data_IF_742634707764
#
_entry.id   IF_742634707764
#
_cell.length_a   1.000
_cell.length_b   1.000
_cell.length_c   1.000
_cell.angle_alpha   90.00
_cell.angle_beta   90.00
_cell.angle_gamma   90.00
#
_symmetry.space_group_name_H-M   'P 1'
#
loop_
_entity.id
_entity.type
_entity.pdbx_description
1 polymer ?
#
# COMPACT_ATOMS: atom_id res chain seq x y z
N UNK A 1 -20.47 -7.29 7.53
CA UNK A 1 -19.84 -6.36 6.42
C UNK A 1 -18.33 -7.08 5.71
N UNK A 2 -18.28 -7.11 4.26
CA UNK A 2 -17.56 -7.91 3.53
C UNK A 2 -16.53 -6.97 3.26
N UNK A 3 -15.02 -7.68 3.64
CA UNK A 3 -13.80 -6.78 3.77
C UNK A 3 -13.04 -7.27 2.43
N UNK A 4 -12.26 -6.53 2.25
CA UNK A 4 -11.05 -6.49 1.13
C UNK A 4 -9.92 -6.21 1.84
N UNK A 5 -8.49 -7.21 1.31
CA UNK A 5 -7.02 -6.76 1.56
C UNK A 5 -6.45 -5.36 0.60
N UNK A 6 -6.20 -4.78 0.76
CA UNK A 6 -5.28 -4.01 -0.17
C UNK A 6 -3.46 -4.35 0.40
N UNK A 7 -2.84 -4.66 -0.53
CA UNK A 7 -1.77 -4.52 -0.48
C UNK A 7 -0.80 -3.75 -1.46
N UNK A 8 -0.46 -2.86 -1.14
CA UNK A 8 -0.03 -1.43 -1.90
C UNK A 8 1.59 -1.59 -2.40
N UNK A 9 1.84 -1.64 -3.11
CA UNK A 9 3.40 -1.24 -3.66
C UNK A 9 4.25 -2.06 -3.61
N UNK A 10 4.51 -3.52 -2.63
CA UNK A 10 5.08 -4.26 -2.22
C UNK A 10 6.17 -4.38 -3.45
N UNK A 11 6.87 -3.50 -3.72
CA UNK A 11 7.41 -3.64 -4.94
C UNK A 11 9.49 -4.13 -4.74
N UNK A 12 10.09 -4.36 -5.21
CA UNK A 12 11.77 -4.62 -4.98
C UNK A 12 12.16 -3.17 -4.65
N UNK A 13 11.60 -1.86 -5.78
CA UNK A 13 12.50 -0.32 -5.43
C UNK A 13 12.56 -0.48 -3.61
N UNK A 14 11.30 -0.82 -2.71
CA UNK A 14 11.39 -0.54 -1.33
C UNK A 14 12.28 -1.53 -0.56
N UNK A 15 12.58 -2.52 -1.04
CA UNK A 15 13.89 -3.41 -0.59
C UNK A 15 15.60 -3.12 -1.16
N UNK A 16 15.99 -3.47 -2.39
CA UNK A 16 16.93 -3.31 -3.16
C UNK A 16 16.90 -2.47 -3.94
N UNK A 17 16.14 -1.32 -4.31
CA UNK A 17 15.98 -0.27 -5.24
C UNK A 17 16.42 0.32 -4.27
N UNK A 18 16.06 2.03 -4.93
CA UNK A 18 16.59 3.46 -4.35
C UNK A 18 15.35 3.75 -3.46
N UNK A 19 14.91 2.91 -2.76
CA UNK A 19 13.54 3.54 -1.72
C UNK A 19 13.89 2.79 -0.14
N UNK A 20 14.80 2.09 -0.20
CA UNK A 20 14.79 0.93 1.12
C UNK A 20 13.65 1.27 1.68
N UNK A 21 12.67 0.96 2.40
CA UNK A 21 12.29 1.07 3.93
C UNK A 21 12.73 0.73 4.89
N UNK A 22 12.89 0.98 5.53
CA UNK A 22 13.72 1.09 7.20
C UNK A 22 12.36 0.95 8.33
N UNK A 23 11.40 1.23 8.24
CA UNK A 23 10.48 1.50 9.51
C UNK A 23 9.30 1.50 9.39
N UNK A 24 8.49 0.71 10.04
CA UNK A 24 9.12 -0.66 10.85
C UNK A 24 9.89 -1.64 10.86
N UNK A 25 10.32 -1.96 11.11
CA UNK A 25 11.31 -3.51 11.30
C UNK A 25 10.11 -4.48 11.45
N UNK A 26 10.42 -5.25 10.52
CA UNK A 26 9.54 -6.68 9.98
C UNK A 26 8.23 -6.23 9.16
N UNK A 27 7.43 -4.80 8.49
CA UNK A 27 6.60 -4.56 7.97
C UNK A 27 6.14 -5.41 6.76
N UNK A 28 7.61 -6.00 6.10
CA UNK A 28 7.32 -6.95 5.36
C UNK A 28 6.54 -8.44 5.69
N UNK A 29 6.89 -9.10 6.67
CA UNK A 29 6.69 -10.48 6.99
C UNK A 29 5.04 -9.91 7.59
N UNK A 30 4.63 -8.68 8.87
CA UNK A 30 3.30 -8.67 8.82
C UNK A 30 2.44 -8.43 7.09
N UNK A 31 3.23 -7.70 6.70
CA UNK A 31 2.22 -8.15 5.05
C UNK A 31 2.14 -9.12 4.76
N UNK A 32 2.69 -9.96 4.73
CA UNK A 32 2.92 -11.60 4.20
C UNK A 32 1.81 -12.17 5.00
N UNK A 33 2.05 -12.51 6.31
CA UNK A 33 1.10 -12.34 7.34
C UNK A 33 -0.42 -11.89 7.13
N UNK A 34 -0.61 -11.03 7.21
CA UNK A 34 -1.68 -10.40 6.67
C UNK A 34 -2.74 -11.32 5.08
N UNK A 35 -2.01 -11.24 4.08
CA UNK A 35 -2.10 -12.07 3.28
C UNK A 35 -2.31 -13.65 3.60
N UNK A 36 -1.76 -14.20 4.22
CA UNK A 36 -2.10 -15.78 4.68
C UNK A 36 -2.95 -15.66 5.01
N UNK A 37 -3.64 -14.83 6.46
CA UNK A 37 -5.14 -14.60 7.04
C UNK A 37 -6.17 -13.94 5.85
N UNK A 38 -6.20 -13.10 4.90
CA UNK A 38 -7.06 -12.65 4.16
C UNK A 38 -7.19 -14.58 3.36
N UNK A 39 -6.52 -15.01 2.90
CA UNK A 39 -6.48 -16.25 2.23
C UNK A 39 -7.10 -17.33 2.85
N UNK A 40 -6.88 -17.59 4.34
CA UNK A 40 -7.71 -18.89 5.00
C UNK A 40 -8.77 -18.00 5.43
N UNK A 41 -9.59 -16.73 5.34
CA UNK A 41 -10.36 -16.26 5.82
C UNK A 41 -11.44 -16.12 4.30
N UNK A 42 -10.87 -15.92 3.83
CA UNK A 42 -11.62 -16.02 1.98
C UNK A 42 -11.73 -14.64 2.13
N UNK A 43 -11.04 -13.50 2.62
CA UNK A 43 -10.73 -12.13 2.13
C UNK A 43 -10.13 -12.14 1.03
N UNK A 44 -11.12 -11.06 0.22
CA UNK A 44 -10.32 -10.99 -1.87
C UNK A 44 -9.14 -10.05 -1.46
N UNK A 45 -8.02 -10.24 -1.90
CA UNK A 45 -6.66 -9.43 -1.66
C UNK A 45 -6.65 -8.93 -3.33
N UNK A 46 -6.67 -7.34 -3.27
CA UNK A 46 -5.89 -6.87 -4.44
C UNK A 46 -4.10 -6.71 -4.65
N UNK A 47 -3.36 -6.89 -5.14
CA UNK A 47 -2.07 -6.29 -4.92
C UNK A 47 -2.06 -5.10 -5.73
N UNK A 48 -1.39 -4.20 -5.73
CA UNK A 48 -1.41 -2.78 -6.68
C UNK A 48 0.11 -2.77 -6.50
N UNK A 49 0.21 -2.34 -8.34
CA UNK A 49 2.09 -1.97 -8.32
C UNK A 49 1.99 -0.75 -8.97
N UNK A 50 2.83 -0.05 -8.54
CA UNK A 50 2.86 1.32 -9.20
C UNK A 50 4.26 1.65 -10.41
N UNK A 51 3.35 2.03 -11.47
CA UNK A 51 4.58 2.25 -12.50
C UNK A 51 4.79 3.90 -12.70
N UNK A 52 6.21 4.19 -12.78
CA UNK A 52 6.52 5.72 -13.13
C UNK A 52 5.78 5.93 -14.48
N UNK A 53 4.87 6.26 -15.18
CA UNK A 53 5.03 6.27 -16.60
C UNK A 53 5.83 7.14 -17.65
N UNK A 54 6.78 8.26 -16.55
CA UNK A 54 7.72 9.07 -17.25
C UNK A 54 8.79 8.46 -17.93
N UNK A 55 8.83 8.82 -19.12
CA UNK A 55 10.46 8.18 -19.92
C UNK A 55 11.46 7.80 -19.03
N UNK A 56 11.98 9.26 -18.45
CA UNK A 56 12.96 9.10 -17.79
C UNK A 56 13.16 8.76 -16.10
N UNK A 57 12.26 8.22 -15.88
CA UNK A 57 11.88 7.63 -14.54
C UNK A 57 12.88 6.52 -14.18
N UNK A 58 13.54 7.00 -12.50
CA UNK A 58 14.64 6.38 -12.18
C UNK A 58 14.00 5.08 -11.01
N UNK A 59 12.94 5.73 -10.77
CA UNK A 59 12.10 4.60 -9.74
C UNK A 59 11.15 3.90 -10.47
N UNK A 60 10.57 2.76 -10.29
CA UNK A 60 8.99 2.29 -10.70
C UNK A 60 8.97 2.15 -11.97
N UNK A 61 10.16 2.16 -12.78
CA UNK A 61 10.13 1.88 -14.33
C UNK A 61 9.90 0.70 -14.88
N UNK A 62 8.46 0.47 -15.22
CA UNK A 62 8.21 -0.84 -15.81
C UNK A 62 9.20 -1.63 -16.58
N UNK A 63 9.03 -2.93 -16.51
CA UNK A 63 10.28 -4.27 -16.77
C UNK A 63 11.62 -4.22 -16.04
N UNK A 64 11.85 -3.34 -15.05
CA UNK A 64 13.31 -3.35 -14.43
C UNK A 64 12.85 -4.04 -13.21
N UNK A 65 13.74 -4.89 -12.57
CA UNK A 65 13.83 -5.85 -11.85
C UNK A 65 13.34 -4.66 -10.40
N UNK A 66 13.46 -3.72 -10.07
CA UNK A 66 13.00 -2.98 -8.84
C UNK A 66 11.29 -2.47 -9.24
N UNK A 67 11.42 -2.63 -10.15
CA UNK A 67 9.90 -2.56 -10.72
C UNK A 67 8.73 -3.66 -10.02
N UNK A 68 9.45 -4.63 -10.25
CA UNK A 68 8.66 -6.25 -10.01
C UNK A 68 8.11 -6.31 -8.42
N UNK A 69 7.17 -6.67 -8.45
CA UNK A 69 6.81 -7.24 -7.07
C UNK A 69 8.05 -8.03 -6.11
N UNK A 70 7.87 -7.78 -4.61
CA UNK A 70 9.04 -8.62 -4.24
C UNK A 70 8.55 -9.88 -4.00
N UNK A 71 8.88 -11.24 -4.00
CA UNK A 71 8.79 -12.61 -4.77
C UNK A 71 7.91 -13.04 -3.69
N UNK A 72 7.97 -12.67 -2.46
CA UNK A 72 7.01 -13.35 -1.53
C UNK A 72 5.42 -12.86 -1.81
N UNK A 73 5.54 -11.88 -2.28
CA UNK A 73 3.54 -11.18 -2.90
C UNK A 73 3.66 -12.13 -3.86
N UNK A 74 4.49 -12.19 -4.71
CA UNK A 74 4.21 -13.03 -6.42
C UNK A 74 3.90 -14.12 -5.83
N UNK A 75 4.45 -14.86 -5.16
CA UNK A 75 4.34 -16.46 -4.43
C UNK A 75 2.41 -17.03 -3.87
N UNK A 76 2.13 -15.57 -3.27
CA UNK A 76 0.80 -15.25 -2.57
C UNK A 76 -0.41 -15.03 -3.79
N UNK A 77 -1.52 -16.04 -3.47
CA UNK A 77 -2.60 -15.39 -4.36
C UNK A 77 -3.04 -14.01 -3.76
N UNK A 78 -3.47 -13.80 -5.29
CA UNK A 78 -4.14 -12.20 -5.22
C UNK A 78 -5.07 -12.43 -5.99
N UNK A 79 -6.40 -11.66 -5.87
CA UNK A 79 -7.83 -11.92 -6.97
C UNK A 79 -7.75 -11.06 -7.96
N UNK A 80 -6.57 -10.07 -7.90
CA UNK A 80 -6.30 -9.29 -8.79
C UNK A 80 -5.01 -8.58 -8.66
N UNK A 81 -4.58 -8.12 -9.73
CA UNK A 81 -3.21 -7.32 -9.57
C UNK A 81 -3.66 -6.07 -10.33
N UNK A 82 -3.34 -4.44 -9.41
CA UNK A 82 -4.31 -3.91 -10.61
C UNK A 82 -3.05 -2.75 -10.69
N UNK A 83 -2.50 -2.36 -11.73
CA UNK A 83 -1.29 -1.51 -11.87
C UNK A 83 -1.69 0.48 -11.88
N UNK A 84 -1.11 1.09 -11.39
CA UNK A 84 -1.36 2.27 -11.12
C UNK A 84 0.03 3.30 -11.20
N UNK A 85 -0.61 4.59 -11.68
CA UNK A 85 0.77 5.57 -12.32
C UNK A 85 0.52 6.84 -10.94
N UNK A 86 -0.30 6.61 -10.13
CA UNK A 86 -1.00 7.67 -9.44
C UNK A 86 -0.80 7.20 -7.96
N UNK A 87 -0.52 8.00 -7.20
CA UNK A 87 -0.14 7.42 -6.22
C UNK A 87 -1.50 6.88 -5.15
N UNK A 88 -2.65 7.38 -5.11
CA UNK A 88 -3.78 6.73 -4.85
C UNK A 88 -4.11 5.45 -5.67
N UNK A 89 -4.97 4.61 -5.32
CA UNK A 89 -4.81 3.03 -5.82
C UNK A 89 -6.29 3.47 -6.91
N UNK A 90 -7.40 4.33 -6.24
CA UNK A 90 -8.64 4.21 -7.31
C UNK A 90 -8.48 5.21 -8.37
N UNK A 91 -7.03 6.21 -8.35
CA UNK A 91 -7.04 7.05 -9.72
C UNK A 91 -6.89 6.39 -10.26
N UNK A 92 -7.84 6.43 -11.90
CA UNK A 92 -7.33 5.64 -13.04
C UNK A 92 -7.30 4.46 -13.08
N UNK A 93 -7.51 3.56 -12.34
CA UNK A 93 -7.52 2.31 -11.82
C UNK A 93 -8.99 1.80 -11.82
N UNK A 94 -8.85 0.06 -11.85
CA UNK A 94 -10.23 -1.02 -11.97
C UNK A 94 -10.90 -0.98 -10.14
N UNK A 95 -9.99 -0.60 -9.66
CA UNK A 95 -10.14 -1.22 -7.92
C UNK A 95 -11.66 -0.66 -7.47
N UNK A 96 -12.12 0.53 -8.15
CA UNK A 96 -13.16 0.70 -7.45
C UNK A 96 -14.30 -0.12 -7.76
N UNK A 97 -14.19 -0.61 -9.02
CA UNK A 97 -15.18 -0.73 -9.56
C UNK A 97 -15.76 -2.54 -9.06
N UNK A 98 -14.00 -2.93 -8.86
CA UNK A 98 -13.57 -4.75 -8.40
C UNK A 98 -14.11 -5.09 -7.13
N UNK A 99 -14.00 -3.49 -6.01
CA UNK A 99 -14.23 -3.31 -4.60
C UNK A 99 -16.13 -3.34 -4.97
N UNK A 100 -16.85 -2.95 -5.51
CA UNK A 100 -18.39 -3.09 -5.63
C UNK A 100 -19.25 -4.16 -5.97
N UNK A 101 -18.22 -4.55 -7.36
CA UNK A 101 -18.50 -5.78 -7.76
C UNK A 101 -18.90 -7.19 -6.84
N UNK A 102 -17.93 -7.26 -5.56
CA UNK A 102 -18.00 -7.89 -4.44
C UNK A 102 -18.99 -7.81 -3.28
N UNK A 103 -19.38 -6.34 -3.69
CA UNK A 103 -20.26 -5.34 -2.20
C UNK A 103 -18.81 -5.27 -1.21
N UNK A 104 -17.82 -5.13 -1.03
CA UNK A 104 -17.06 -4.84 0.15
C UNK A 104 -17.74 -3.65 0.40
N UNK A 105 -17.66 -3.70 1.80
CA UNK A 105 -17.84 -2.54 2.81
C UNK A 105 -16.53 -2.00 3.97
N UNK A 106 -15.64 -2.75 3.44
CA UNK A 106 -14.59 -2.52 4.25
C UNK A 106 -13.21 -2.75 3.50
N UNK A 107 -12.25 -1.96 3.39
CA UNK A 107 -10.89 -2.09 3.29
C UNK A 107 -9.94 -2.15 4.20
N UNK A 108 -9.00 -3.31 4.30
CA UNK A 108 -7.81 -2.86 4.82
C UNK A 108 -6.76 -2.76 3.90
N UNK A 109 -5.43 -1.55 4.25
CA UNK A 109 -4.74 -1.24 4.09
C UNK A 109 -3.13 -1.68 4.32
N UNK A 110 -2.30 -2.34 3.94
CA UNK A 110 -1.38 -2.93 3.87
C UNK A 110 -0.18 -2.17 2.74
N UNK A 111 1.52 -2.02 3.09
CA UNK A 111 2.04 -1.64 1.76
C UNK A 111 2.73 -0.18 2.10
N UNK A 112 3.30 0.21 1.45
CA UNK A 112 4.06 0.72 1.16
C UNK A 112 3.98 2.15 0.23
N UNK A 113 4.42 3.61 0.31
CA UNK A 113 4.55 3.99 1.77
C UNK A 113 3.55 4.63 2.75
N UNK A 114 3.88 4.56 4.00
CA UNK A 114 2.92 5.41 4.89
C UNK A 114 1.73 5.97 4.34
N UNK A 115 3.13 7.52 4.08
CA UNK A 115 2.78 8.51 4.24
C UNK A 115 1.95 9.05 3.22
N UNK A 116 1.90 7.90 1.86
CA UNK A 116 2.36 8.22 0.21
C UNK A 116 0.94 7.31 -0.15
N UNK A 117 1.15 6.23 -0.62
CA UNK A 117 -0.10 5.95 -1.33
C UNK A 117 -0.33 4.64 -0.38
N UNK A 118 -0.52 4.29 0.73
CA UNK A 118 -1.45 3.93 2.03
C UNK A 118 -1.93 5.01 2.19
N UNK A 119 -1.44 6.55 2.97
CA UNK A 119 -2.73 7.59 3.32
C UNK A 119 -3.61 7.85 2.16
N UNK A 120 -3.21 8.10 1.17
CA UNK A 120 -3.64 8.44 -0.19
C UNK A 120 -4.78 7.13 -0.25
N UNK A 121 -4.49 6.44 -0.43
CA UNK A 121 -5.74 5.44 -0.84
C UNK A 121 -6.60 5.35 -0.04
N UNK A 122 -6.15 5.35 1.43
CA UNK A 122 -7.17 5.30 3.05
C UNK A 122 -7.88 6.41 2.65
N UNK A 123 -7.37 7.58 2.09
CA UNK A 123 -7.97 8.81 2.44
C UNK A 123 -9.52 8.36 1.20
N UNK A 124 -9.18 8.15 0.02
CA UNK A 124 -9.46 7.71 -1.06
C UNK A 124 -10.41 6.93 -1.04
N UNK A 125 -10.53 5.94 -0.08
CA UNK A 125 -10.94 4.74 0.34
C UNK A 125 -12.32 5.67 1.21
N UNK A 126 -12.29 6.47 2.35
CA UNK A 126 -12.44 7.20 3.52
C UNK A 126 -13.99 7.89 2.82
N UNK A 127 -13.50 8.45 1.38
CA UNK A 127 -14.12 9.38 0.68
C UNK A 127 -15.20 9.06 0.05
N UNK A 128 -14.96 7.42 -0.53
CA UNK A 128 -16.11 6.58 -1.19
C UNK A 128 -16.58 5.63 -0.59
N UNK A 129 -17.02 6.07 1.01
CA UNK A 129 -17.90 5.43 1.93
C UNK A 129 -17.00 4.11 2.01
N UNK A 130 -15.72 3.55 2.40
CA UNK A 130 -15.58 2.27 2.57
C UNK A 130 -15.24 2.67 4.15
N UNK A 131 -15.16 1.88 4.90
CA UNK A 131 -14.58 1.69 6.46
C UNK A 131 -13.01 1.08 6.03
N UNK A 132 -12.46 1.66 7.06
CA UNK A 132 -10.74 1.94 6.61
C UNK A 132 -10.10 1.23 7.35
N UNK A 133 -9.36 -0.23 7.52
CA UNK A 133 -8.40 -0.35 8.38
C UNK A 133 -7.17 -0.09 8.22
N UNK A 134 -6.31 0.48 8.71
CA UNK A 134 -4.80 0.52 8.35
C UNK A 134 -4.01 -0.37 8.97
N UNK A 135 -2.86 -1.15 9.06
CA UNK A 135 -2.14 -1.94 8.97
C UNK A 135 -1.20 -1.07 9.88
N UNK A 136 -0.90 -0.99 11.11
CA UNK A 136 0.30 -0.12 11.53
C UNK A 136 1.59 -0.97 11.51
N UNK A 137 1.87 -1.71 11.37
CA UNK A 137 2.60 -2.74 11.47
C UNK A 137 2.98 -3.26 10.16
N UNK A 138 1.74 -3.43 9.09
CA UNK A 138 2.07 -3.62 8.02
C UNK A 138 2.36 -2.51 6.68
N UNK A 139 2.46 -1.30 7.25
CA UNK A 139 2.64 -0.40 5.97
C UNK A 139 4.34 0.14 6.74
N UNK A 140 4.98 1.14 5.96
CA UNK A 140 6.29 1.33 6.36
C UNK A 140 6.92 2.33 5.31
N UNK A 141 7.73 3.03 5.89
CA UNK A 141 8.51 3.80 5.17
C UNK A 141 9.92 4.00 4.78
N UNK A 142 10.51 5.21 4.69
CA UNK A 142 11.99 5.79 5.01
C UNK A 142 12.48 7.11 5.69
N UNK A 143 13.48 7.32 6.16
CA UNK A 143 13.48 8.72 6.39
C UNK A 143 13.37 9.84 5.10
N UNK A 144 13.04 10.65 4.97
CA UNK A 144 12.98 11.49 4.10
C UNK A 144 13.39 13.32 4.24
N UNK A 145 14.08 13.77 3.48
CA UNK A 145 14.91 14.88 3.35
C UNK A 145 14.83 15.85 1.89
N UNK A 146 14.47 17.28 1.96
CA UNK A 146 14.14 17.72 0.93
C UNK A 146 14.23 19.18 1.18
N UNK A 147 13.46 19.94 0.57
CA UNK A 147 13.42 21.58 0.74
C UNK A 147 12.93 21.94 1.93
N UNK A 148 11.88 21.09 2.23
CA UNK A 148 11.11 21.30 3.36
C UNK A 148 11.59 21.42 4.94
N UNK A 149 12.51 20.25 4.79
CA UNK A 149 13.08 19.73 5.87
C UNK A 149 13.45 18.25 5.74
N UNK A 150 13.54 17.72 7.17
CA UNK A 150 14.03 16.20 7.39
C UNK A 150 12.85 15.85 8.50
N UNK A 151 12.59 14.80 8.26
CA UNK A 151 11.92 13.94 8.95
C UNK A 151 12.23 12.45 9.26
N UNK A 152 12.29 11.70 10.45
CA UNK A 152 13.08 10.38 10.44
C UNK A 152 11.61 9.57 10.13
N UNK A 153 11.65 8.13 9.40
CA UNK A 153 10.73 7.39 9.35
C UNK A 153 9.72 7.08 10.46
N UNK A 154 10.34 6.98 11.78
CA UNK A 154 9.89 6.76 12.61
C UNK A 154 8.72 7.85 13.18
N UNK A 155 9.32 9.03 13.10
CA UNK A 155 8.08 10.21 13.28
C UNK A 155 7.13 10.29 12.06
N UNK A 156 7.56 10.21 11.03
CA UNK A 156 6.67 10.46 10.02
C UNK A 156 5.59 9.07 9.54
N UNK A 157 6.07 8.26 10.31
CA UNK A 157 4.92 6.82 10.02
C UNK A 157 4.00 7.50 11.55
N UNK A 158 4.56 7.67 12.77
CA UNK A 158 3.57 7.66 13.69
C UNK A 158 3.01 9.45 13.42
N UNK A 159 3.10 10.16 12.93
CA UNK A 159 2.19 11.16 12.53
C UNK A 159 1.47 10.83 11.43
N UNK A 160 1.17 9.95 10.80
CA UNK A 160 0.61 9.62 9.93
C UNK A 160 -0.63 8.40 10.51
N UNK A 161 -0.11 7.35 11.77
CA UNK A 161 -0.79 6.85 11.85
C UNK A 161 -2.02 7.68 12.93
N UNK A 162 -1.47 8.46 13.37
CA UNK A 162 -2.50 9.35 14.21
C UNK A 162 -2.98 10.57 13.71
N UNK A 163 -2.68 10.77 12.73
CA UNK A 163 -3.52 11.19 11.58
C UNK A 163 -5.10 10.40 11.20
N UNK A 164 -4.60 9.21 10.27
CA UNK A 164 -5.23 8.21 10.13
C UNK A 164 -6.81 8.14 11.38
N UNK A 165 -6.15 7.34 12.27
CA UNK A 165 -6.75 7.16 13.33
C UNK A 165 -7.66 8.33 13.95
N UNK A 166 -7.49 9.60 13.36
CA UNK A 166 -8.19 10.87 14.25
C UNK A 166 -9.49 10.91 13.56
N UNK A 167 -9.41 10.53 11.94
CA UNK A 167 -10.51 10.47 10.75
C UNK A 167 -10.89 9.44 10.06
N UNK A 168 -10.20 9.05 9.26
CA UNK A 168 -9.84 8.42 8.61
C UNK A 168 -10.17 6.98 8.16
N UNK A 169 -9.52 6.13 9.22
CA UNK A 169 -9.19 4.99 9.61
C UNK A 169 -9.38 4.51 10.79
N UNK A 170 -9.37 3.40 11.09
CA UNK A 170 -9.36 2.35 12.52
C UNK A 170 -7.75 1.65 12.41
N UNK A 171 -6.89 2.54 13.05
CA UNK A 171 -5.58 1.95 13.16
C UNK A 171 -5.08 1.03 13.68
#
# INVERSE_FOLDING_TARGET
MKAALLVIDVQNEYFTGKLPVTHPAGSLDNILRAMDWAHDGRVPVAVIQHTNPAPEAVTFRKGTPAWELHDEIRRRHADIIVEKNMPGSFTGTVLGQWLQDRAVSTVTVAGYMTQMCCDTTARQAFHRRYAVRFLSDATGTLDISNKAGSVSAADLHHAILVTQQQKFARV
#
